data_IF_902693322277
#
_entry.id   IF_902693322277
#
_cell.length_a   1.000
_cell.length_b   1.000
_cell.length_c   1.000
_cell.angle_alpha   90.00
_cell.angle_beta   90.00
_cell.angle_gamma   90.00
#
_symmetry.space_group_name_H-M   'P 1'
#
loop_
_entity.id
_entity.type
_entity.pdbx_description
1 polymer ?
#
# COMPACT_ATOMS: atom_id res chain seq x y z
N UNK A 1 -48.40 -63.09 12.29
CA UNK A 1 -48.36 -63.87 13.71
C UNK A 1 -47.10 -63.64 14.51
N UNK A 2 -47.38 -63.02 16.11
CA UNK A 2 -46.58 -63.18 16.98
C UNK A 2 -45.05 -62.24 16.70
N UNK A 3 -45.27 -60.71 17.37
CA UNK A 3 -44.98 -60.64 19.09
C UNK A 3 -43.57 -60.64 19.54
N UNK A 4 -42.20 -60.36 19.52
CA UNK A 4 -41.29 -59.67 20.99
C UNK A 4 -40.97 -60.41 21.74
N UNK A 5 -39.80 -60.24 22.21
CA UNK A 5 -38.82 -59.81 22.82
C UNK A 5 -37.12 -60.21 23.32
N UNK A 6 -36.63 -58.88 23.28
CA UNK A 6 -35.77 -58.77 24.59
C UNK A 6 -34.49 -59.99 25.38
N UNK A 7 -33.34 -59.19 24.82
CA UNK A 7 -32.54 -58.91 26.44
C UNK A 7 -31.45 -60.51 26.55
N UNK A 8 -29.91 -59.75 26.07
CA UNK A 8 -28.59 -59.50 27.46
C UNK A 8 -28.85 -60.86 28.27
N UNK A 9 -27.26 -61.06 29.09
CA UNK A 9 -26.80 -61.41 29.52
C UNK A 9 -26.40 -62.56 29.39
N UNK A 10 -24.99 -62.89 29.51
CA UNK A 10 -23.82 -63.27 30.46
C UNK A 10 -22.90 -64.12 29.35
N UNK A 11 -21.82 -63.58 29.32
CA UNK A 11 -20.68 -63.78 28.96
C UNK A 11 -19.42 -62.94 28.03
N UNK A 12 -18.68 -62.02 28.23
CA UNK A 12 -17.91 -62.14 29.02
C UNK A 12 -17.21 -60.89 29.93
N UNK A 13 -17.04 -60.46 31.09
CA UNK A 13 -16.64 -59.64 32.17
C UNK A 13 -14.87 -59.10 32.15
N UNK A 14 -14.61 -59.11 31.31
CA UNK A 14 -13.24 -58.97 30.97
C UNK A 14 -12.54 -57.91 30.51
N UNK A 15 -13.15 -57.21 29.68
CA UNK A 15 -12.78 -56.18 28.59
C UNK A 15 -11.67 -55.39 29.48
N UNK A 16 -12.37 -54.75 30.56
CA UNK A 16 -11.56 -53.47 31.66
C UNK A 16 -10.50 -54.18 31.90
N UNK A 17 -10.37 -55.42 32.57
CA UNK A 17 -9.02 -56.42 33.04
C UNK A 17 -7.88 -56.11 31.79
N UNK A 18 -8.51 -57.09 31.03
CA UNK A 18 -7.65 -57.45 29.70
C UNK A 18 -6.69 -55.72 29.12
N UNK A 19 -8.35 -54.63 29.35
CA UNK A 19 -7.22 -53.36 29.06
C UNK A 19 -6.28 -52.90 29.94
N UNK A 20 -6.63 -52.91 30.99
CA UNK A 20 -5.77 -52.85 32.07
C UNK A 20 -4.83 -53.46 31.97
N UNK A 21 -4.25 -54.52 31.76
CA UNK A 21 -3.05 -55.41 31.67
C UNK A 21 -2.38 -55.04 30.38
N UNK A 22 -3.04 -54.95 29.40
CA UNK A 22 -2.36 -54.23 27.98
C UNK A 22 -1.46 -52.81 28.23
N UNK A 23 -2.31 -51.81 29.01
CA UNK A 23 -1.57 -50.90 29.06
C UNK A 23 -0.63 -50.84 30.36
N UNK A 24 -0.31 -51.95 31.19
CA UNK A 24 0.41 -52.38 32.27
C UNK A 24 1.71 -52.61 31.40
N UNK A 25 1.31 -53.53 30.65
CA UNK A 25 2.42 -54.30 29.73
C UNK A 25 3.20 -53.34 28.95
N UNK A 26 2.18 -52.46 27.82
CA UNK A 26 2.71 -50.95 27.04
C UNK A 26 3.54 -49.90 28.06
N UNK A 27 2.81 -49.58 29.25
CA UNK A 27 3.56 -49.17 30.34
C UNK A 27 5.22 -49.05 30.51
N UNK A 28 5.42 -50.85 30.95
CA UNK A 28 6.74 -51.26 31.41
C UNK A 28 7.17 -51.28 30.45
N UNK A 29 6.87 -51.26 28.87
CA UNK A 29 7.84 -51.05 28.00
C UNK A 29 7.76 -49.53 27.62
N UNK A 30 8.07 -48.66 28.67
CA UNK A 30 9.37 -47.31 28.30
C UNK A 30 10.58 -47.79 27.93
N UNK A 31 10.82 -48.13 26.83
CA UNK A 31 12.39 -48.16 26.48
C UNK A 31 12.58 -46.90 26.37
N UNK A 32 13.70 -46.63 27.34
CA UNK A 32 14.36 -45.58 27.32
C UNK A 32 15.05 -45.03 25.85
N UNK A 33 14.62 -46.00 24.74
CA UNK A 33 15.29 -45.65 23.73
C UNK A 33 14.45 -44.32 22.60
N UNK A 34 13.09 -44.33 23.68
CA UNK A 34 12.37 -42.97 22.77
C UNK A 34 12.58 -41.85 22.91
N UNK A 35 13.63 -41.29 23.72
CA UNK A 35 14.67 -39.81 23.76
C UNK A 35 15.20 -39.62 23.15
N UNK A 36 15.98 -40.26 22.25
CA UNK A 36 16.68 -40.17 21.45
C UNK A 36 16.58 -40.04 19.93
N UNK A 37 15.05 -40.20 19.86
CA UNK A 37 14.56 -39.89 18.46
C UNK A 37 14.66 -38.53 18.07
N UNK A 38 15.68 -38.16 16.56
CA UNK A 38 15.35 -36.71 16.35
C UNK A 38 14.18 -35.81 16.08
N UNK A 39 13.34 -36.44 16.00
CA UNK A 39 12.07 -35.68 15.92
C UNK A 39 11.52 -35.44 17.60
N UNK A 40 11.75 -35.59 18.43
CA UNK A 40 11.66 -35.36 19.89
C UNK A 40 12.71 -33.93 20.07
N UNK A 41 14.28 -34.36 20.20
CA UNK A 41 14.80 -33.36 19.95
C UNK A 41 14.76 -32.13 19.41
N UNK A 42 14.31 -32.51 18.00
CA UNK A 42 13.47 -30.67 16.94
C UNK A 42 12.57 -30.54 17.45
N UNK A 43 11.99 -31.03 18.15
CA UNK A 43 10.76 -30.53 18.39
C UNK A 43 10.92 -29.73 19.98
N UNK A 44 12.00 -29.76 20.60
CA UNK A 44 12.11 -29.34 21.87
C UNK A 44 13.16 -28.16 21.74
N UNK A 45 13.83 -28.25 20.50
CA UNK A 45 14.66 -27.21 20.15
C UNK A 45 13.55 -26.06 19.55
N UNK A 46 13.18 -26.49 18.74
CA UNK A 46 11.72 -25.44 18.05
C UNK A 46 11.13 -24.70 18.91
N UNK A 47 10.34 -25.51 20.33
CA UNK A 47 9.99 -24.88 21.52
C UNK A 47 10.92 -24.11 21.86
N UNK A 48 11.41 -24.42 22.56
CA UNK A 48 12.73 -23.40 23.39
C UNK A 48 13.19 -22.62 22.43
N UNK A 49 13.61 -22.58 21.28
CA UNK A 49 13.84 -21.23 20.07
C UNK A 49 12.46 -20.59 20.34
N UNK A 50 11.25 -20.30 20.59
CA UNK A 50 10.19 -20.15 19.99
C UNK A 50 9.64 -19.09 21.39
N UNK A 51 10.05 -20.23 22.57
CA UNK A 51 9.65 -19.69 23.90
C UNK A 51 10.48 -18.85 24.82
N UNK A 52 11.70 -19.38 24.44
CA UNK A 52 13.09 -18.85 25.19
C UNK A 52 14.02 -17.77 24.29
N UNK A 53 14.38 -18.49 22.77
CA UNK A 53 15.22 -17.69 22.69
C UNK A 53 14.77 -16.49 21.77
N UNK A 54 13.42 -16.40 21.45
CA UNK A 54 12.86 -15.18 20.49
C UNK A 54 12.27 -14.23 21.51
N UNK A 55 11.73 -14.19 22.85
CA UNK A 55 11.24 -13.38 23.75
C UNK A 55 12.85 -12.66 23.93
N UNK A 56 14.09 -13.54 24.71
CA UNK A 56 14.83 -12.98 25.19
C UNK A 56 15.91 -12.02 23.96
N UNK A 57 15.63 -12.32 22.61
CA UNK A 57 16.14 -11.49 22.11
C UNK A 57 15.48 -10.41 21.72
N UNK A 58 14.03 -10.49 21.31
CA UNK A 58 13.44 -9.24 21.58
C UNK A 58 13.82 -8.38 22.50
N UNK A 59 13.41 -8.70 23.90
CA UNK A 59 13.79 -8.03 24.81
C UNK A 59 15.26 -7.32 25.09
N UNK A 60 16.42 -8.41 24.21
CA UNK A 60 17.94 -7.82 24.13
C UNK A 60 17.97 -6.64 23.37
N UNK A 61 17.16 -6.56 22.12
CA UNK A 61 16.59 -5.56 21.18
C UNK A 61 16.51 -4.48 21.70
N UNK A 62 15.44 -4.74 22.52
CA UNK A 62 14.66 -3.59 23.03
C UNK A 62 15.50 -2.81 24.01
N UNK A 63 16.26 -3.07 24.84
CA UNK A 63 16.97 -2.85 25.85
C UNK A 63 18.67 -2.35 25.33
N UNK A 64 19.40 -2.77 24.33
CA UNK A 64 20.07 -2.90 23.52
C UNK A 64 20.39 -1.36 22.54
N UNK A 65 18.93 -1.32 21.83
CA UNK A 65 18.34 -0.53 20.88
C UNK A 65 18.07 0.48 22.06
N UNK A 66 18.21 1.61 22.06
CA UNK A 66 17.14 2.94 22.49
C UNK A 66 15.86 3.19 21.92
N UNK A 67 14.90 1.86 21.71
CA UNK A 67 14.09 1.48 21.68
C UNK A 67 12.72 2.15 22.38
N UNK A 68 13.17 2.41 24.33
CA UNK A 68 12.61 2.23 24.81
C UNK A 68 12.64 3.93 25.45
N UNK A 69 13.65 4.11 25.00
CA UNK A 69 14.44 5.88 25.69
C UNK A 69 14.55 7.04 24.82
N UNK A 70 13.82 6.94 23.66
CA UNK A 70 13.29 8.71 23.21
C UNK A 70 13.14 8.26 21.63
N UNK A 71 12.97 6.82 21.13
CA UNK A 71 13.27 6.32 19.77
C UNK A 71 11.57 6.83 19.43
N UNK A 72 11.30 7.57 18.48
CA UNK A 72 9.58 8.08 17.62
C UNK A 72 10.15 6.72 16.76
N UNK A 73 8.85 5.73 17.00
CA UNK A 73 8.42 4.53 16.36
C UNK A 73 8.41 5.09 14.74
N UNK A 74 8.20 6.61 14.91
CA UNK A 74 7.79 7.06 13.26
C UNK A 74 9.61 7.50 12.94
N UNK A 75 9.82 7.66 11.70
CA UNK A 75 10.58 7.99 11.39
C UNK A 75 10.77 9.55 11.57
N UNK A 76 11.42 10.05 11.55
CA UNK A 76 11.27 11.83 11.92
C UNK A 76 11.30 12.41 10.50
N UNK A 77 10.79 13.24 10.39
CA UNK A 77 10.30 14.77 8.96
C UNK A 77 12.07 14.50 7.98
N UNK A 78 13.19 15.12 8.72
CA UNK A 78 14.31 14.67 7.97
C UNK A 78 14.91 13.77 7.86
N UNK A 79 14.84 12.52 8.60
CA UNK A 79 15.10 11.18 8.11
C UNK A 79 14.52 10.21 7.31
N UNK A 80 13.09 10.91 6.70
CA UNK A 80 12.19 10.03 6.07
C UNK A 80 12.43 11.16 4.33
N UNK A 81 12.81 10.12 3.76
CA UNK A 81 12.37 10.16 2.45
C UNK A 81 11.52 9.66 1.59
N UNK A 82 11.06 9.83 0.82
CA UNK A 82 10.01 8.72 -0.35
C UNK A 82 11.18 9.16 -1.55
N UNK A 83 11.79 8.26 -2.10
CA UNK A 83 12.14 8.04 -3.51
C UNK A 83 12.51 6.65 -3.78
N UNK A 84 11.52 6.40 -5.05
CA UNK A 84 11.83 4.91 -5.75
C UNK A 84 13.34 5.20 -6.25
N UNK A 85 14.03 3.78 -6.33
CA UNK A 85 14.88 3.22 -6.74
C UNK A 85 14.93 1.87 -7.48
N UNK A 86 15.21 1.32 -8.26
CA UNK A 86 14.71 0.09 -9.17
C UNK A 86 15.46 -0.76 -8.20
N UNK A 87 16.33 -0.57 -7.21
CA UNK A 87 16.14 -1.48 -5.89
C UNK A 87 14.97 -1.55 -5.11
N UNK A 88 14.26 -0.77 -4.93
CA UNK A 88 12.85 -0.58 -4.60
C UNK A 88 12.17 -1.83 -5.22
N UNK A 89 11.99 -2.94 -5.13
CA UNK A 89 11.30 -3.49 -6.04
C UNK A 89 9.90 -3.23 -4.99
N UNK A 90 10.44 -3.08 -3.93
CA UNK A 90 9.20 -2.38 -2.25
C UNK A 90 8.69 -1.47 -2.52
N UNK A 91 8.07 -1.24 -3.86
CA UNK A 91 6.92 0.30 -3.87
C UNK A 91 5.93 -0.03 -5.07
N UNK A 92 6.18 -0.77 -6.19
CA UNK A 92 5.07 -1.56 -6.62
C UNK A 92 4.63 -2.80 -6.08
N UNK A 93 5.74 -3.84 -5.13
CA UNK A 93 5.42 -4.74 -4.28
C UNK A 93 4.77 -5.86 -5.68
N UNK A 94 5.98 -6.13 -6.64
CA UNK A 94 6.02 -6.99 -7.90
C UNK A 94 5.30 -8.36 -7.70
N UNK A 95 4.52 -8.41 -8.38
CA UNK A 95 3.73 -9.22 -7.91
C UNK A 95 3.90 -10.21 -8.82
N UNK A 96 3.73 -12.35 -8.06
CA UNK A 96 4.21 -13.61 -8.49
C UNK A 96 2.67 -13.58 -9.42
N UNK A 97 3.22 -13.69 -10.67
CA UNK A 97 1.96 -14.30 -11.36
C UNK A 97 1.01 -13.00 -11.63
N UNK A 98 1.37 -11.67 -11.97
CA UNK A 98 -0.08 -10.66 -11.87
C UNK A 98 0.21 -10.15 -13.52
N UNK A 99 0.95 -10.38 -14.22
CA UNK A 99 2.10 -10.23 -15.17
C UNK A 99 0.27 -10.35 -16.23
N UNK A 100 -0.18 -9.48 -16.70
CA UNK A 100 -1.51 -9.47 -17.85
C UNK A 100 -1.53 -8.84 -19.08
N UNK A 101 -1.97 -9.18 -19.98
CA UNK A 101 -2.39 -8.09 -21.28
C UNK A 101 -3.04 -6.84 -20.94
N UNK A 102 -2.09 -5.85 -21.32
CA UNK A 102 -2.10 -4.40 -20.94
C UNK A 102 -4.12 -4.25 -21.17
N UNK A 103 -4.62 -4.56 -22.02
CA UNK A 103 -6.48 -4.29 -21.96
C UNK A 103 -7.08 -4.46 -20.62
N UNK A 104 -6.72 -5.43 -20.10
CA UNK A 104 -7.00 -5.40 -18.45
C UNK A 104 -6.77 -4.93 -17.51
N UNK A 105 -5.36 -4.21 -17.47
CA UNK A 105 -5.04 -2.94 -16.66
C UNK A 105 -6.17 -1.86 -16.77
N UNK A 106 -5.93 -1.53 -18.45
CA UNK A 106 -6.82 0.01 -19.12
C UNK A 106 -8.55 -0.84 -18.60
N UNK A 107 -9.27 -1.64 -18.41
CA UNK A 107 -10.25 -2.14 -18.17
C UNK A 107 -10.44 -1.82 -16.20
N UNK A 108 -9.31 -2.09 -15.75
CA UNK A 108 -9.68 -1.49 -14.30
C UNK A 108 -9.09 -0.34 -13.61
N UNK A 109 -8.47 0.47 -14.46
CA UNK A 109 -8.48 2.02 -14.54
C UNK A 109 -9.44 2.82 -14.84
N UNK A 110 -10.81 1.84 -16.18
CA UNK A 110 -11.86 2.11 -16.32
C UNK A 110 -12.90 2.36 -15.47
N UNK A 111 -12.76 1.85 -14.24
CA UNK A 111 -13.67 1.85 -12.96
C UNK A 111 -13.56 3.42 -12.12
N UNK A 112 -12.48 4.30 -12.38
CA UNK A 112 -12.22 5.95 -12.13
C UNK A 112 -13.53 6.30 -12.54
N UNK A 113 -14.04 6.58 -14.01
CA UNK A 113 -14.75 6.65 -14.50
C UNK A 113 -14.65 8.46 -14.78
N UNK A 114 -13.55 8.67 -14.41
CA UNK A 114 -13.32 10.45 -14.28
C UNK A 114 -12.87 10.90 -12.86
N UNK A 115 -13.32 9.95 -11.77
CA UNK A 115 -13.38 10.27 -10.44
C UNK A 115 -11.95 10.19 -9.59
N UNK A 116 -11.82 10.93 -9.28
CA UNK A 116 -10.43 11.35 -8.18
C UNK A 116 -9.51 10.32 -7.66
N UNK A 117 -10.21 9.57 -6.88
CA UNK A 117 -10.47 8.09 -5.98
C UNK A 117 -11.61 7.22 -6.71
N UNK A 118 -11.52 5.84 -6.16
CA UNK A 118 -13.02 4.96 -5.83
C UNK A 118 -12.94 4.25 -4.65
N UNK A 119 -13.48 3.60 -4.13
CA UNK A 119 -14.02 2.59 -3.03
C UNK A 119 -13.32 1.05 -3.34
N UNK A 120 -12.22 0.94 -2.22
CA UNK A 120 -11.17 0.30 -1.93
C UNK A 120 -11.76 -1.03 -2.25
N UNK A 121 -13.07 -1.62 -1.44
CA UNK A 121 -13.96 -2.73 -1.70
C UNK A 121 -14.50 -3.27 -3.19
N UNK A 122 -14.48 -2.02 -3.90
CA UNK A 122 -14.98 -2.20 -4.98
C UNK A 122 -13.77 -2.57 -6.17
N UNK A 123 -12.81 -1.85 -6.17
CA UNK A 123 -11.52 -1.85 -6.77
C UNK A 123 -10.99 -3.31 -6.41
N UNK A 124 -10.90 -3.82 -5.18
CA UNK A 124 -9.87 -4.80 -4.96
C UNK A 124 -10.76 -6.31 -5.11
N UNK A 125 -12.08 -6.09 -5.51
CA UNK A 125 -12.68 -6.98 -5.58
C UNK A 125 -12.83 -7.54 -7.28
N UNK A 126 -12.25 -6.21 -8.24
CA UNK A 126 -12.04 -6.61 -9.08
C UNK A 126 -10.62 -6.38 -9.53
N UNK A 127 -9.70 -6.23 -9.57
CA UNK A 127 -8.45 -6.15 -9.10
C UNK A 127 -7.64 -7.27 -8.96
N UNK A 128 -8.44 -8.01 -7.94
CA UNK A 128 -8.32 -9.51 -7.51
C UNK A 128 -8.33 -10.41 -8.47
N UNK A 129 -9.09 -10.23 -9.62
CA UNK A 129 -9.21 -11.00 -10.13
C UNK A 129 -8.00 -11.58 -11.34
N UNK A 130 -7.60 -12.55 -11.21
CA UNK A 130 -6.41 -13.26 -12.16
C UNK A 130 -6.08 -12.49 -13.56
N UNK A 131 -4.73 -12.91 -14.06
CA UNK A 131 -4.32 -12.17 -15.32
C UNK A 131 -5.05 -12.94 -16.52
N UNK A 132 -6.18 -13.46 -16.47
CA UNK A 132 -6.34 -14.32 -17.62
C UNK A 132 -7.46 -13.29 -18.27
N UNK A 133 -7.26 -13.51 -19.97
CA UNK A 133 -8.24 -13.05 -20.93
C UNK A 133 -10.05 -13.57 -20.76
N UNK A 134 -10.07 -14.64 -20.37
CA UNK A 134 -11.57 -15.04 -20.48
C UNK A 134 -12.05 -14.89 -19.10
N UNK A 135 -11.83 -14.58 -18.32
CA UNK A 135 -12.43 -13.81 -16.98
C UNK A 135 -12.78 -12.56 -17.32
N UNK A 136 -12.52 -11.93 -18.38
CA UNK A 136 -12.88 -10.56 -18.30
C UNK A 136 -13.73 -9.91 -19.37
N UNK A 137 -15.29 -8.90 -19.24
CA UNK A 137 -15.82 -8.65 -20.64
C UNK A 137 -15.18 -7.04 -20.65
N UNK A 138 -14.90 -7.01 -22.16
CA UNK A 138 -14.29 -5.61 -21.96
C UNK A 138 -14.86 -4.76 -22.71
N UNK A 139 -16.74 -4.88 -23.39
CA UNK A 139 -16.99 -4.28 -23.17
C UNK A 139 -17.69 -2.53 -23.27
N UNK A 140 -17.11 -2.42 -21.84
CA UNK A 140 -17.25 -0.82 -21.25
C UNK A 140 -15.47 -0.32 -22.00
N UNK A 141 -14.82 -0.98 -22.20
CA UNK A 141 -13.67 -0.39 -22.83
C UNK A 141 -14.24 0.50 -24.52
N UNK A 142 -13.92 1.71 -24.71
CA UNK A 142 -13.88 1.92 -26.12
C UNK A 142 -12.84 1.17 -26.93
N UNK A 143 -13.18 1.26 -28.21
CA UNK A 143 -12.33 1.13 -29.50
C UNK A 143 -10.65 1.58 -29.44
N UNK A 144 -11.07 3.41 -29.23
CA UNK A 144 -9.07 3.21 -28.96
C UNK A 144 -8.47 3.01 -27.43
N UNK A 145 -9.40 2.60 -26.40
CA UNK A 145 -8.78 2.13 -25.52
C UNK A 145 -8.27 0.43 -25.72
N UNK A 146 -9.12 0.03 -26.52
CA UNK A 146 -8.95 -1.35 -26.44
C UNK A 146 -7.18 -1.50 -27.46
N UNK A 147 -7.50 -0.94 -28.90
CA UNK A 147 -5.87 -0.32 -29.69
C UNK A 147 -5.42 -0.19 -28.87
N UNK A 148 -5.39 0.94 -28.21
CA UNK A 148 -4.14 1.45 -27.08
C UNK A 148 -3.95 0.52 -26.26
N UNK A 149 -4.55 -0.39 -25.45
CA UNK A 149 -4.19 -1.97 -24.56
C UNK A 149 -2.76 -2.38 -25.48
N UNK A 150 -3.46 -2.59 -27.27
CA UNK A 150 -2.83 -3.37 -28.02
C UNK A 150 -1.06 -3.14 -28.50
N UNK A 151 -1.47 -1.42 -28.59
CA UNK A 151 0.03 -1.01 -28.59
C UNK A 151 0.76 -1.09 -27.28
N UNK A 152 0.41 -1.17 -26.43
CA UNK A 152 1.09 -0.72 -24.99
C UNK A 152 1.47 -2.42 -25.01
N UNK A 153 1.17 -3.35 -25.43
CA UNK A 153 1.45 -4.53 -25.38
C UNK A 153 2.61 -5.17 -26.20
N UNK A 154 2.58 -4.20 -27.50
CA UNK A 154 3.53 -4.11 -28.97
C UNK A 154 5.06 -3.82 -29.01
N UNK A 155 4.80 -2.76 -27.82
CA UNK A 155 5.63 -1.48 -27.48
C UNK A 155 6.01 -1.63 -26.10
N UNK A 156 6.42 -3.01 -25.00
CA UNK A 156 7.20 -3.41 -23.99
C UNK A 156 6.51 -2.30 -22.87
N UNK A 157 5.23 -2.42 -22.77
CA UNK A 157 4.90 -2.00 -21.97
C UNK A 157 4.64 -3.00 -20.65
N UNK A 158 4.94 -2.89 -19.21
CA UNK A 158 4.12 -3.62 -18.44
C UNK A 158 3.34 -3.58 -17.46
N UNK A 159 2.42 -4.53 -17.84
CA UNK A 159 1.02 -4.49 -17.32
C UNK A 159 0.88 -5.30 -15.99
N UNK A 160 0.61 -5.23 -14.74
CA UNK A 160 0.13 -5.85 -13.43
C UNK A 160 -0.82 -5.62 -12.84
N UNK A 161 -1.34 -6.99 -12.40
CA UNK A 161 -2.77 -6.74 -11.86
C UNK A 161 -3.71 -8.60 -10.98
N UNK A 162 -3.59 -7.95 -10.11
CA UNK A 162 -3.73 -8.77 -8.88
C UNK A 162 -3.89 -8.65 -7.63
N UNK A 163 -2.95 -9.38 -7.05
CA UNK A 163 -3.21 -9.09 -5.30
C UNK A 163 -1.14 -9.06 -5.21
N UNK A 164 -0.87 -7.87 -4.90
CA UNK A 164 0.78 -7.88 -4.66
C UNK A 164 1.54 -8.39 -3.82
N UNK A 165 3.08 -8.57 -3.58
CA UNK A 165 3.46 -9.69 -2.62
C UNK A 165 3.42 -8.93 -1.20
N UNK A 166 2.62 -7.74 -0.85
CA UNK A 166 2.01 -6.88 0.26
C UNK A 166 1.10 -7.51 1.08
N UNK A 167 -0.14 -8.14 0.02
CA UNK A 167 -1.51 -8.37 -0.16
C UNK A 167 -2.31 -7.28 -0.53
N UNK A 168 -1.87 -6.07 -0.73
CA UNK A 168 -2.61 -4.71 -1.27
C UNK A 168 -2.94 -5.18 -3.05
N UNK A 169 -4.27 -5.19 -3.22
CA UNK A 169 -4.53 -5.44 -4.44
C UNK A 169 -3.94 -4.15 -5.29
N UNK A 170 -3.39 -3.93 -6.76
CA UNK A 170 -2.94 -2.93 -7.18
C UNK A 170 -3.33 -3.39 -9.00
N UNK A 171 -3.60 -2.23 -9.87
CA UNK A 171 -3.04 -2.50 -11.03
C UNK A 171 -1.90 -1.35 -11.31
N UNK A 172 -0.94 -1.64 -11.93
CA UNK A 172 -0.05 -1.23 -12.55
C UNK A 172 -0.01 -1.34 -13.77
N UNK A 173 0.60 -0.42 -14.56
CA UNK A 173 1.06 0.07 -16.31
C UNK A 173 2.45 0.62 -15.95
N UNK A 174 3.64 0.60 -16.38
CA UNK A 174 4.70 0.68 -16.52
C UNK A 174 5.49 0.77 -17.86
N UNK A 175 6.29 1.95 -18.61
CA UNK A 175 6.31 2.18 -19.62
C UNK A 175 7.04 3.60 -19.87
N UNK A 176 7.25 3.80 -21.14
CA UNK A 176 7.73 5.37 -21.35
C UNK A 176 6.68 6.34 -20.65
N UNK A 177 6.75 7.76 -20.39
CA UNK A 177 5.86 8.25 -20.40
C UNK A 177 4.78 9.28 -20.78
N UNK A 178 5.00 8.58 -22.26
CA UNK A 178 4.14 9.13 -23.38
C UNK A 178 3.31 8.24 -23.33
N UNK A 179 3.44 6.88 -23.16
CA UNK A 179 2.44 5.98 -23.20
C UNK A 179 1.39 6.11 -21.78
N UNK A 180 1.95 6.57 -20.64
CA UNK A 180 1.40 6.67 -19.30
C UNK A 180 0.20 7.77 -19.44
N UNK A 181 0.78 9.19 -20.37
CA UNK A 181 -0.18 10.21 -20.86
C UNK A 181 -0.95 9.52 -21.55
N UNK A 182 -1.18 9.07 -22.43
CA UNK A 182 -1.83 8.51 -23.66
C UNK A 182 -3.13 7.67 -23.00
N UNK A 183 -2.46 6.28 -22.14
CA UNK A 183 -3.94 6.14 -21.15
C UNK A 183 -4.55 7.00 -20.35
N UNK A 184 -4.11 8.19 -19.85
CA UNK A 184 -4.56 9.17 -18.91
C UNK A 184 -5.93 9.95 -19.66
N UNK A 185 -5.17 10.32 -20.56
CA UNK A 185 -6.15 10.69 -21.92
C UNK A 185 -7.35 10.27 -22.45
N UNK A 186 -6.56 8.72 -22.77
CA UNK A 186 -7.69 7.91 -23.53
C UNK A 186 -9.24 7.37 -22.56
N UNK A 187 -8.19 7.10 -21.42
CA UNK A 187 -9.71 7.04 -20.04
C UNK A 187 -10.33 7.89 -19.12
N UNK A 188 -9.73 9.16 -19.67
CA UNK A 188 -10.31 10.48 -19.08
C UNK A 188 -10.50 10.11 -17.42
N UNK A 189 -8.55 9.19 -16.83
CA UNK A 189 -8.42 9.61 -15.94
C UNK A 189 -8.26 10.70 -15.16
N UNK A 190 -8.55 11.02 -14.07
CA UNK A 190 -8.50 12.11 -12.98
C UNK A 190 -7.28 12.06 -12.02
N UNK A 191 -5.88 11.75 -12.82
CA UNK A 191 -5.02 12.21 -12.38
C UNK A 191 -4.53 13.72 -11.43
N UNK A 192 -3.87 13.25 -10.35
CA UNK A 192 -3.29 15.13 -9.70
C UNK A 192 -2.58 15.74 -10.61
N UNK A 193 -2.79 16.98 -10.83
CA UNK A 193 -2.73 18.05 -12.25
C UNK A 193 -1.19 18.12 -12.14
N UNK A 194 -0.51 17.73 -10.84
CA UNK A 194 1.29 18.02 -10.80
C UNK A 194 1.82 16.95 -11.01
N UNK A 195 0.89 15.66 -10.87
CA UNK A 195 1.91 14.40 -11.72
C UNK A 195 1.55 14.38 -13.34
N UNK A 196 0.75 15.17 -13.92
CA UNK A 196 0.61 15.27 -15.35
C UNK A 196 2.03 16.62 -15.92
N UNK A 197 2.26 17.34 -15.20
CA UNK A 197 2.81 18.46 -15.54
C UNK A 197 4.80 17.59 -15.18
N UNK A 198 4.82 16.35 -14.41
CA UNK A 198 5.99 15.76 -14.39
C UNK A 198 6.11 14.92 -15.23
N UNK A 199 5.33 14.49 -15.74
CA UNK A 199 5.21 13.41 -17.23
C UNK A 199 5.24 13.95 -18.33
N UNK A 200 4.81 15.38 -18.33
CA UNK A 200 4.74 16.09 -19.97
C UNK A 200 6.44 16.22 -20.46
N UNK A 201 7.24 16.71 -19.35
CA UNK A 201 8.62 17.41 -19.67
C UNK A 201 9.00 15.85 -19.67
N UNK A 202 8.94 14.34 -19.14
CA UNK A 202 9.76 13.51 -18.99
C UNK A 202 9.34 12.47 -20.51
N UNK A 203 8.19 13.02 -21.02
CA UNK A 203 7.85 12.70 -22.22
C UNK A 203 8.91 13.16 -23.50
N UNK A 204 9.37 14.16 -23.30
CA UNK A 204 10.07 14.98 -24.03
C UNK A 204 11.42 14.83 -23.79
N UNK A 205 11.67 14.46 -22.74
CA UNK A 205 13.01 14.62 -21.91
C UNK A 205 14.40 14.02 -22.91
N UNK A 206 15.65 15.07 -23.07
CA UNK A 206 16.92 14.76 -23.37
C UNK A 206 17.89 14.87 -22.64
N UNK A 207 17.92 14.91 -21.42
CA UNK A 207 19.03 15.03 -20.51
C UNK A 207 19.86 13.80 -19.69
N UNK A 208 19.38 12.78 -20.68
CA UNK A 208 19.92 11.15 -20.03
C UNK A 208 19.44 10.35 -19.38
N UNK A 209 18.31 11.57 -18.38
CA UNK A 209 18.02 10.33 -17.15
C UNK A 209 16.75 9.65 -18.40
N UNK A 210 17.21 8.50 -18.53
CA UNK A 210 16.26 7.38 -18.85
C UNK A 210 15.55 6.52 -18.14
N UNK A 211 14.31 6.53 -17.55
CA UNK A 211 13.53 5.95 -17.03
C UNK A 211 12.20 5.39 -17.41
N UNK A 212 11.90 4.36 -17.20
CA UNK A 212 10.33 4.00 -17.10
C UNK A 212 9.43 4.71 -16.07
N UNK A 213 8.12 4.58 -16.38
CA UNK A 213 7.70 5.36 -15.37
C UNK A 213 6.07 4.33 -15.28
N UNK A 214 5.26 4.53 -13.57
CA UNK A 214 4.84 3.66 -13.26
C UNK A 214 3.29 4.42 -13.33
N UNK A 215 2.02 4.39 -13.73
CA UNK A 215 1.05 4.34 -13.23
C UNK A 215 0.60 3.51 -12.13
N UNK A 216 0.06 3.80 -11.05
CA UNK A 216 -0.31 3.25 -10.25
C UNK A 216 -1.78 3.02 -9.43
N UNK A 217 -3.03 2.24 -9.80
CA UNK A 217 -3.35 2.41 -8.72
C UNK A 217 -4.06 1.51 -7.46
N UNK A 218 -3.63 1.49 -6.56
CA UNK A 218 -2.96 1.22 -5.31
C UNK A 218 -4.07 1.27 -3.88
N UNK A 219 -5.03 0.30 -3.86
CA UNK A 219 -5.42 0.87 -2.09
C UNK A 219 -4.72 1.14 -1.19
N UNK A 220 -4.86 2.04 -0.52
CA UNK A 220 -4.71 2.76 0.47
C UNK A 220 -5.52 3.34 1.84
N UNK A 221 -5.06 3.66 2.66
CA UNK A 221 -5.32 4.15 3.82
C UNK A 221 -5.70 5.78 4.26
N UNK A 222 -6.52 6.35 4.29
CA UNK A 222 -6.59 8.14 4.44
C UNK A 222 -7.05 7.74 5.77
N UNK A 223 -6.49 8.49 6.34
CA UNK A 223 -7.05 9.30 8.06
C UNK A 223 -7.93 9.84 7.82
N UNK A 224 -9.04 10.12 8.44
CA UNK A 224 -10.02 11.10 8.80
C UNK A 224 -10.35 11.42 10.08
N UNK A 225 -10.69 12.88 10.30
CA UNK A 225 -10.99 13.39 11.50
C UNK A 225 -12.68 12.72 11.78
N UNK A 226 -12.22 12.37 13.59
CA UNK A 226 -13.13 11.49 14.15
C UNK A 226 -14.13 12.90 15.09
N UNK A 227 -12.78 13.65 15.28
CA UNK A 227 -13.63 14.61 16.61
C UNK A 227 -11.90 15.82 15.74
N UNK A 228 -12.72 17.50 15.94
CA UNK A 228 -11.77 18.74 16.00
C UNK A 228 -10.97 18.66 16.75
N UNK A 229 -9.67 19.10 16.47
CA UNK A 229 -8.73 19.10 17.69
C UNK A 229 -8.09 18.01 18.08
N UNK A 230 -8.38 16.64 17.77
CA UNK A 230 -8.18 15.24 18.42
C UNK A 230 -7.10 14.78 17.24
N UNK A 231 -5.78 14.40 17.34
CA UNK A 231 -5.21 13.42 16.88
C UNK A 231 -5.60 12.34 16.50
N UNK A 232 -6.85 11.50 16.70
CA UNK A 232 -7.22 10.46 16.75
C UNK A 232 -7.80 10.29 15.20
N UNK A 233 -7.06 9.74 14.43
CA UNK A 233 -7.96 10.09 13.18
C UNK A 233 -8.49 7.92 12.94
N UNK A 234 -9.87 8.35 12.35
CA UNK A 234 -10.42 7.36 12.14
C UNK A 234 -9.08 6.97 10.77
N UNK A 235 -9.43 5.35 9.99
CA UNK A 235 -8.61 5.14 9.13
C UNK A 235 -10.11 4.45 7.85
N UNK A 236 -9.93 4.96 6.47
CA UNK A 236 -10.85 4.52 5.46
C UNK A 236 -9.99 4.13 4.33
N UNK A 237 -9.79 2.83 3.94
CA UNK A 237 -9.58 2.51 2.90
C UNK A 237 -10.29 2.95 1.12
N UNK A 238 -9.63 3.61 0.43
CA UNK A 238 -9.78 4.10 -0.91
C UNK A 238 -8.71 3.69 -1.97
N UNK A 239 -9.04 4.04 -3.05
CA UNK A 239 -7.71 4.12 -4.05
C UNK A 239 -7.67 5.43 -5.16
N UNK A 240 -6.67 5.80 -4.98
CA UNK A 240 -6.33 7.08 -5.78
C UNK A 240 -5.03 6.26 -6.74
N UNK A 241 -4.77 7.41 -8.16
CA UNK A 241 -4.00 7.20 -8.96
C UNK A 241 -2.73 7.82 -8.65
N UNK A 242 -1.58 7.25 -8.46
CA UNK A 242 0.06 7.29 -8.36
C UNK A 242 0.25 7.73 -9.48
N UNK A 243 1.32 8.63 -10.14
CA UNK A 243 2.08 8.56 -11.43
C UNK A 243 3.50 8.65 -10.97
N UNK A 244 4.82 8.03 -11.07
CA UNK A 244 6.18 8.20 -10.59
C UNK A 244 7.11 7.69 -11.45
N UNK A 245 8.51 8.13 -11.62
CA UNK A 245 9.12 7.22 -12.19
C UNK A 245 10.19 5.81 -11.58
N UNK A 246 10.71 5.25 -12.12
CA UNK A 246 10.99 3.94 -11.01
C UNK A 246 12.78 4.33 -10.79
N UNK A 247 13.17 5.48 -11.30
CA UNK A 247 14.07 6.16 -10.53
C UNK A 247 13.79 7.40 -10.37
N UNK A 248 13.63 7.79 -9.15
CA UNK A 248 13.19 9.09 -8.48
C UNK A 248 14.27 9.96 -8.50
N UNK A 249 15.45 10.25 -8.64
CA UNK A 249 16.11 11.39 -9.17
C UNK A 249 15.88 11.44 -10.77
N UNK A 250 15.18 10.51 -11.70
CA UNK A 250 14.57 11.41 -12.75
C UNK A 250 13.02 11.97 -12.87
N UNK A 251 12.81 12.18 -11.51
CA UNK A 251 11.54 13.23 -11.48
C UNK A 251 11.84 14.36 -12.09
N UNK A 252 11.43 14.99 -12.82
CA UNK A 252 11.24 16.41 -13.17
C UNK A 252 10.76 17.24 -12.23
N UNK A 253 11.72 18.36 -11.43
CA UNK A 253 11.25 19.63 -10.65
C UNK A 253 10.28 20.37 -11.73
N UNK A 254 9.44 20.50 -10.96
CA UNK A 254 8.50 21.30 -11.75
C UNK A 254 7.76 22.10 -10.55
N UNK A 255 7.28 23.33 -10.58
CA UNK A 255 7.56 24.18 -9.46
C UNK A 255 5.60 23.90 -9.52
N UNK A 256 5.65 23.93 -7.65
CA UNK A 256 3.33 23.78 -7.55
C UNK A 256 3.40 24.86 -8.40
N UNK A 257 2.54 24.83 -9.53
CA UNK A 257 1.34 25.80 -9.63
C UNK A 257 0.41 24.93 -9.67
N UNK A 258 -0.54 25.70 -8.80
CA UNK A 258 -1.65 25.71 -8.17
C UNK A 258 -3.10 26.02 -9.18
N UNK A 259 -2.69 27.13 -10.10
CA UNK A 259 -3.08 28.32 -10.88
C UNK A 259 -4.04 27.06 -12.39
N UNK A 260 -4.21 26.07 -12.20
CA UNK A 260 -4.32 24.89 -13.68
C UNK A 260 -5.69 24.85 -13.39
N UNK A 261 -6.15 24.34 -11.83
CA UNK A 261 -7.49 24.22 -11.72
C UNK A 261 -7.74 24.99 -10.50
N UNK A 262 -9.15 25.88 -10.75
CA UNK A 262 -9.30 26.41 -9.70
C UNK A 262 -9.81 25.60 -8.53
N UNK A 263 -10.34 27.03 -7.24
CA UNK A 263 -10.55 25.97 -6.29
C UNK A 263 -11.86 26.65 -5.65
N UNK A 264 -12.79 25.78 -4.88
CA UNK A 264 -14.23 26.28 -4.81
C UNK A 264 -14.53 26.10 -3.56
N UNK A 265 -14.77 26.83 -2.45
CA UNK A 265 -15.20 26.61 -1.05
C UNK A 265 -16.04 25.57 -0.88
N UNK A 266 -16.01 24.48 -0.42
CA UNK A 266 -17.08 23.07 -0.19
C UNK A 266 -17.42 23.12 1.58
N UNK A 267 -16.74 23.75 2.38
CA UNK A 267 -16.95 23.62 3.53
C UNK A 267 -16.62 25.02 4.27
N UNK A 268 -17.55 26.18 5.21
CA UNK A 268 -17.07 26.91 5.68
C UNK A 268 -16.65 26.08 7.18
N UNK A 269 -15.40 27.23 7.77
CA UNK A 269 -14.73 26.14 8.68
C UNK A 269 -15.19 26.75 10.10
N UNK A 270 -15.66 28.31 9.76
CA UNK A 270 -15.78 29.38 11.11
C UNK A 270 -15.27 29.46 12.03
N UNK A 271 -13.36 29.85 11.46
CA UNK A 271 -12.80 29.72 12.26
C UNK A 271 -11.83 28.77 12.81
N UNK A 272 -12.20 27.23 12.60
CA UNK A 272 -11.30 26.16 12.92
C UNK A 272 -10.78 25.61 12.48
N UNK A 273 -9.37 25.31 12.69
CA UNK A 273 -8.78 24.39 12.02
C UNK A 273 -8.59 23.07 12.25
N UNK A 274 -8.56 22.58 11.08
CA UNK A 274 -9.09 20.82 11.06
C UNK A 274 -7.92 20.23 10.92
N UNK A 275 -6.71 20.63 10.35
CA UNK A 275 -5.59 20.21 10.62
C UNK A 275 -4.64 20.94 11.74
N UNK A 276 -5.15 21.25 12.24
CA UNK A 276 -4.70 22.20 14.07
C UNK A 276 -3.66 21.02 14.77
N UNK A 277 -4.27 19.62 14.83
CA UNK A 277 -3.84 18.77 15.23
C UNK A 277 -3.81 17.78 14.49
N UNK A 278 -3.12 16.46 14.17
CA UNK A 278 -2.56 15.64 13.34
C UNK A 278 -1.98 14.23 14.25
N UNK A 279 -2.23 12.98 13.80
CA UNK A 279 -0.96 11.81 13.68
C UNK A 279 0.20 12.52 13.29
N UNK A 280 1.40 12.31 13.94
CA UNK A 280 2.35 12.74 13.83
C UNK A 280 2.87 12.33 12.24
N UNK A 281 2.12 11.05 12.07
CA UNK A 281 2.41 10.50 10.79
C UNK A 281 2.26 11.36 9.17
N UNK A 282 1.12 12.38 9.69
CA UNK A 282 0.78 13.08 8.80
C UNK A 282 1.79 14.15 8.39
N UNK A 283 2.97 14.63 9.46
CA UNK A 283 4.50 15.54 9.73
C UNK A 283 5.14 15.13 8.80
N UNK A 284 5.45 14.24 8.32
CA UNK A 284 7.00 13.47 7.67
C UNK A 284 6.59 13.75 6.30
N UNK A 285 5.65 14.02 5.25
CA UNK A 285 5.39 14.05 3.69
C UNK A 285 5.14 15.42 2.93
N UNK A 286 5.56 15.81 2.45
CA UNK A 286 4.75 17.13 1.59
C UNK A 286 4.07 16.73 1.38
N UNK A 287 2.82 17.76 1.15
CA UNK A 287 1.13 17.81 0.91
C UNK A 287 1.13 18.48 -0.24
N UNK A 288 0.01 18.38 -1.39
CA UNK A 288 -0.23 18.98 -2.50
C UNK A 288 -0.95 20.03 -2.40
N UNK A 289 -1.62 20.13 -1.33
CA UNK A 289 -2.29 21.45 -1.11
C UNK A 289 -2.26 22.30 0.44
N UNK A 290 -2.46 23.44 0.13
CA UNK A 290 -2.18 24.53 1.31
C UNK A 290 -2.64 23.96 2.57
N UNK A 291 -1.91 23.90 3.74
CA UNK A 291 -2.77 24.30 4.89
C UNK A 291 -2.11 24.94 6.33
N UNK A 292 -2.28 24.15 7.45
CA UNK A 292 -1.56 24.81 8.47
C UNK A 292 -0.73 23.00 8.97
N UNK A 293 -0.47 22.21 8.22
CA UNK A 293 0.34 21.48 8.45
C UNK A 293 2.03 21.71 8.34
N UNK A 294 2.51 21.79 8.95
CA UNK A 294 4.16 21.45 9.37
C UNK A 294 5.48 21.52 7.60
N UNK A 295 5.54 22.39 7.09
CA UNK A 295 6.38 22.58 5.34
C UNK A 295 7.27 20.91 6.02
N UNK A 296 7.19 20.00 4.76
CA UNK A 296 8.16 19.46 4.78
C UNK A 296 8.97 19.87 3.45
N UNK A 297 10.25 19.45 2.84
CA UNK A 297 10.69 19.93 1.48
C UNK A 297 10.61 19.22 0.72
N UNK A 298 10.38 19.08 -0.16
CA UNK A 298 9.61 17.89 -1.57
C UNK A 298 10.81 17.48 -2.35
N UNK A 299 12.25 18.07 -2.11
CA UNK A 299 13.79 18.28 -2.48
C UNK A 299 14.19 17.82 -1.31
N UNK A 300 14.92 16.41 -1.54
CA UNK A 300 15.72 16.03 -0.30
C UNK A 300 17.17 15.57 -0.93
N UNK A 301 18.52 15.55 -0.03
CA UNK A 301 19.62 14.98 -0.22
C UNK A 301 19.34 13.62 -1.04
N UNK A 302 20.30 13.40 -1.98
CA UNK A 302 19.84 11.85 -2.60
C UNK A 302 21.32 11.47 -2.08
N UNK A 303 20.93 9.71 -1.79
CA UNK A 303 21.86 8.34 -2.17
C UNK A 303 22.47 8.14 -2.57
N UNK A 304 23.36 6.94 -2.76
CA UNK A 304 23.54 6.40 -4.17
C UNK A 304 22.12 5.94 -5.38
N UNK A 305 22.20 7.04 -6.42
CA UNK A 305 21.48 7.04 -7.42
C UNK A 305 21.64 6.30 -8.63
N UNK A 306 21.48 5.60 -9.81
CA UNK A 306 21.84 5.25 -11.02
C UNK A 306 22.62 6.78 -11.61
N UNK A 307 21.97 7.52 -11.88
CA UNK A 307 22.36 8.79 -12.54
C UNK A 307 22.83 9.74 -11.83
N UNK A 308 24.54 10.69 -11.46
CA UNK A 308 24.54 11.17 -10.31
C UNK A 308 23.91 12.77 -10.30
N UNK A 309 22.83 12.25 -8.77
CA UNK A 309 21.59 13.08 -8.68
C UNK A 309 22.32 13.32 -7.25
N UNK A 310 22.35 14.88 -6.96
CA UNK A 310 22.80 15.18 -5.28
C UNK A 310 21.81 15.37 -4.52
N UNK A 311 20.37 15.33 -5.58
CA UNK A 311 19.10 15.53 -4.51
C UNK A 311 17.89 14.98 -5.33
N UNK A 312 17.17 14.51 -4.78
CA UNK A 312 15.58 13.46 -5.42
C UNK A 312 14.34 14.37 -5.04
N UNK A 313 13.57 14.19 -5.76
CA UNK A 313 12.35 15.16 -5.43
C UNK A 313 10.73 14.14 -5.17
N UNK A 314 10.32 14.22 -3.95
CA UNK A 314 9.74 13.55 -3.09
C UNK A 314 8.38 13.80 -3.50
N UNK A 315 7.41 12.33 -3.91
CA UNK A 315 5.95 12.79 -4.18
C UNK A 315 5.25 13.64 -3.42
N UNK A 316 3.96 13.87 -3.80
CA UNK A 316 3.08 14.58 -3.08
C UNK A 316 1.74 13.80 -2.78
N UNK A 317 2.12 14.05 -1.23
CA UNK A 317 0.33 13.38 -0.37
C UNK A 317 -0.61 13.88 -0.89
N UNK A 318 -1.89 13.61 -0.69
CA UNK A 318 -3.16 14.58 -1.24
C UNK A 318 -4.56 14.20 0.11
N UNK A 319 -4.92 15.06 -0.26
CA UNK A 319 -6.47 15.18 0.56
C UNK A 319 -7.37 15.43 -0.31
N UNK A 320 -8.58 14.70 0.25
CA UNK A 320 -10.09 14.95 -0.23
C UNK A 320 -11.02 14.88 0.23
N UNK A 321 -11.99 16.13 -0.19
CA UNK A 321 -13.35 16.01 0.35
C UNK A 321 -14.25 15.82 -0.15
N UNK A 322 -15.61 14.65 0.18
CA UNK A 322 -16.36 14.74 -0.63
C UNK A 322 -16.27 14.03 -2.16
N UNK A 323 -14.96 13.56 -2.67
CA UNK A 323 -14.81 12.95 -3.89
C UNK A 323 -13.47 13.53 -3.95
N UNK A 324 -13.22 14.50 -4.09
CA UNK A 324 -12.69 15.85 -4.36
C UNK A 324 -11.08 15.92 -4.49
N UNK A 325 -10.14 16.28 -4.83
CA UNK A 325 -9.06 16.41 -4.07
C UNK A 325 -9.07 18.01 -3.89
N UNK A 326 -8.77 18.04 -2.51
CA UNK A 326 -8.18 19.39 -1.41
C UNK A 326 -7.46 20.17 -2.35
N UNK A 327 -7.08 21.73 -2.46
CA UNK A 327 -6.79 22.73 -3.12
C UNK A 327 -6.11 23.34 -1.92
N UNK A 328 -6.89 23.54 -0.42
CA UNK A 328 -6.46 24.41 0.69
C UNK A 328 -7.43 23.86 1.68
N UNK A 329 -6.57 23.91 2.76
CA UNK A 329 -7.37 23.71 4.31
C UNK A 329 -7.43 25.09 5.10
N UNK A 330 -7.99 25.83 5.85
CA UNK A 330 -7.46 26.89 6.67
C UNK A 330 -8.97 26.76 7.65
N UNK A 331 -8.15 28.05 8.58
CA UNK A 331 -9.48 28.81 9.10
C UNK A 331 -10.73 29.63 8.52
N UNK A 332 -10.85 29.58 7.69
CA UNK A 332 -11.70 30.21 6.65
C UNK A 332 -12.69 28.76 5.90
N UNK A 333 -12.28 27.95 5.39
CA UNK A 333 -12.81 26.94 4.66
C UNK A 333 -11.99 25.62 4.55
N UNK A 334 -12.93 24.62 3.96
CA UNK A 334 -12.00 23.31 2.64
C UNK A 334 -12.15 23.93 1.45
N UNK A 335 -10.95 23.59 0.48
CA UNK A 335 -11.18 24.25 -0.79
C UNK A 335 -10.77 23.11 -1.38
N UNK A 336 -11.94 22.68 -2.22
CA UNK A 336 -11.86 21.47 -3.84
C UNK A 336 -11.51 21.89 -4.98
N UNK A 337 -11.29 21.24 -5.98
CA UNK A 337 -11.44 21.25 -7.19
C UNK A 337 -12.35 22.09 -7.60
N UNK A 338 -12.74 23.24 -8.24
CA UNK A 338 -13.69 23.81 -8.91
C UNK A 338 -14.78 22.88 -9.64
N UNK A 339 -13.87 21.90 -10.69
CA UNK A 339 -14.25 21.11 -11.65
C UNK A 339 -14.95 19.93 -11.12
N UNK A 340 -14.73 19.76 -9.89
CA UNK A 340 -15.27 18.32 -9.13
C UNK A 340 -16.16 18.53 -8.60
N UNK A 341 -17.52 17.37 -8.87
CA UNK A 341 -18.51 17.44 -8.02
C UNK A 341 -18.87 16.48 -7.12
N UNK A 342 -19.51 17.22 -5.82
CA UNK A 342 -19.35 16.46 -4.38
C UNK A 342 -20.11 15.07 -4.44
N UNK A 343 -19.88 14.37 -3.83
CA UNK A 343 -20.23 12.95 -3.78
C UNK A 343 -21.11 12.56 -2.51
N UNK A 344 -22.05 12.51 -2.57
CA UNK A 344 -23.22 12.13 -0.99
C UNK A 344 -22.33 10.94 -0.66
N UNK A 345 -22.03 10.16 -1.40
CA UNK A 345 -21.07 9.09 -0.38
C UNK A 345 -19.73 9.44 0.20
N UNK A 346 -19.19 10.18 -0.49
CA UNK A 346 -17.48 10.50 0.23
C UNK A 346 -17.55 11.66 1.11
N UNK A 347 -18.93 12.92 1.49
CA UNK A 347 -19.19 13.64 2.11
C UNK A 347 -18.98 13.44 3.49
N UNK A 348 -19.83 11.96 3.95
CA UNK A 348 -19.50 11.61 5.36
C UNK A 348 -18.50 11.33 5.90
N UNK A 349 -17.07 10.94 4.94
CA UNK A 349 -16.31 10.76 6.15
C UNK A 349 -15.71 12.32 5.91
N UNK A 350 -15.79 12.99 5.58
CA UNK A 350 -15.34 14.76 6.20
C UNK A 350 -14.06 14.86 4.95
N UNK A 351 -12.94 15.10 5.78
CA UNK A 351 -11.54 15.79 5.28
C UNK A 351 -11.03 14.73 5.77
N UNK A 352 -10.51 13.33 4.39
CA UNK A 352 -9.45 12.43 3.98
C UNK A 352 -8.52 12.85 4.29
N UNK A 353 -7.30 12.28 4.36
CA UNK A 353 -5.93 12.95 4.01
C UNK A 353 -5.12 11.54 3.95
N UNK A 354 -4.13 11.94 2.85
CA UNK A 354 -3.37 10.32 2.62
C UNK A 354 -2.48 10.04 3.72
N UNK A 355 -2.46 9.13 4.03
CA UNK A 355 -1.74 8.60 5.57
C UNK A 355 -0.44 8.24 4.46
N UNK A 356 0.84 8.18 4.85
CA UNK A 356 2.10 7.48 4.91
C UNK A 356 2.37 6.54 5.83
N UNK A 357 1.66 5.91 6.43
CA UNK A 357 1.37 4.58 7.27
C UNK A 357 1.65 3.29 6.03
N UNK A 358 1.46 3.37 5.12
CA UNK A 358 1.29 2.21 4.18
C UNK A 358 2.20 2.13 3.03
N UNK A 359 3.13 3.42 3.45
CA UNK A 359 4.39 3.52 2.19
C UNK A 359 5.27 3.19 2.67
N UNK A 360 6.13 1.95 2.42
CA UNK A 360 7.49 1.74 2.49
C UNK A 360 8.17 2.71 2.73
N UNK A 361 8.97 3.60 3.95
CA UNK A 361 9.64 4.55 4.02
C UNK A 361 10.62 4.23 3.94
N UNK A 362 11.63 4.76 3.27
CA UNK A 362 13.17 5.05 3.24
C UNK A 362 13.88 5.84 4.26
N UNK A 363 14.77 5.36 5.24
CA UNK A 363 15.49 5.87 6.08
C UNK A 363 16.91 6.39 5.16
N UNK A 364 17.64 7.40 5.62
CA UNK A 364 19.29 7.86 5.46
C UNK A 364 19.95 7.06 6.29
N UNK A 365 20.73 6.17 5.71
CA UNK A 365 21.92 4.99 6.16
C UNK A 365 22.88 6.19 5.94
N UNK A 366 23.65 6.62 6.96
CA UNK A 366 25.16 6.87 6.48
C UNK A 366 26.31 6.12 7.27
N UNK A 367 25.74 4.80 7.32
CA UNK A 367 26.80 3.60 7.99
C UNK A 367 27.03 2.47 7.51
N UNK A 368 27.82 2.43 6.49
CA UNK A 368 28.49 0.81 6.44
C UNK A 368 27.87 -0.29 5.86
N UNK A 369 27.30 -0.26 4.45
CA UNK A 369 27.45 -1.18 3.36
C UNK A 369 26.42 -2.40 3.61
N UNK A 370 25.43 -2.13 4.09
CA UNK A 370 24.22 -3.12 4.16
C UNK A 370 23.31 -2.59 3.82
N UNK A 371 22.30 -3.69 2.86
CA UNK A 371 21.29 -2.89 2.16
C UNK A 371 20.08 -2.72 2.73
N UNK A 372 19.36 -1.40 2.37
CA UNK A 372 18.05 -0.92 2.60
C UNK A 372 17.38 -1.52 4.15
N UNK A 373 17.19 -1.08 4.76
CA UNK A 373 16.05 -1.53 6.06
C UNK A 373 15.12 -0.87 6.19
N UNK A 374 14.27 -1.35 5.38
CA UNK A 374 12.90 -1.09 5.70
C UNK A 374 11.84 -1.09 7.38
N UNK A 375 11.68 -0.07 7.40
CA UNK A 375 11.04 0.03 8.99
C UNK A 375 9.48 -0.25 8.89
N UNK A 376 8.81 -1.33 9.19
CA UNK A 376 7.40 -1.36 9.49
C UNK A 376 7.01 -1.03 10.67
N UNK A 377 6.10 -0.27 10.55
CA UNK A 377 4.92 0.00 11.92
C UNK A 377 3.81 -1.60 11.83
N UNK A 378 3.82 -2.35 12.64
CA UNK A 378 3.22 -3.57 12.58
C UNK A 378 2.18 -3.06 13.70
#
# INVERSE_FOLDING_TARGET
MSYVNDAHRLSSRHWATEYSIQQKVTKQDCDWRRITYPSVLMTGLAIAGRIVVGPNALFLLFTTTNYFSGGSVLIQAQDSFFAFTENDVTMAGGCSGCIAPCKIALLKYSMFKGDAFVSSPVFNAFAAIGPKVELYNFSSLSSKALALGESLDANGAVCETGTNDWAATHSVVTGPAQQLLDIISVLGLSVAPQMIRELEPAANRMDGCATRWTLLALSRLFQFLTSLGDANFGKLSAVDLSVFPDYSECRPIVPMDDSLVGSKLTLATKGKDYLSAVPDSLTVFPYSFKSSLPPVSREVPAGTTKYPATTVVQPLLRAYYGGCRVREVNTTGIFIEDTCEVSSHWIRYGLMVHSPDDIPLCRFESLGGLPFQMIRNN
#
